data_IF_810588023788
#
_entry.id   IF_810588023788
#
_cell.length_a   1.000
_cell.length_b   1.000
_cell.length_c   1.000
_cell.angle_alpha   90.00
_cell.angle_beta   90.00
_cell.angle_gamma   90.00
#
_symmetry.space_group_name_H-M   'P 1'
#
loop_
_entity.id
_entity.type
_entity.pdbx_description
1 polymer ?
#
# COMPACT_ATOMS: atom_id res chain seq x y z
N UNK A 1 -27.07 -24.33 -16.14
CA UNK A 1 -26.74 -23.76 -17.10
C UNK A 1 -26.71 -24.98 -18.05
N UNK A 2 -25.69 -26.22 -17.66
CA UNK A 2 -25.87 -27.14 -19.13
C UNK A 2 -26.89 -27.89 -19.18
N UNK A 3 -27.79 -28.31 -17.83
CA UNK A 3 -29.21 -28.86 -17.69
C UNK A 3 -30.04 -28.06 -17.83
N UNK A 4 -30.30 -26.11 -17.73
CA UNK A 4 -31.50 -25.70 -18.16
C UNK A 4 -31.36 -25.07 -19.42
N UNK A 5 -30.13 -25.03 -19.84
CA UNK A 5 -30.04 -24.04 -21.62
C UNK A 5 -29.13 -24.93 -22.57
N UNK A 6 -28.89 -26.44 -22.38
CA UNK A 6 -28.16 -27.34 -23.15
C UNK A 6 -26.35 -27.24 -22.98
N UNK A 7 -26.16 -25.75 -22.35
CA UNK A 7 -24.73 -25.17 -22.73
C UNK A 7 -24.02 -25.24 -21.89
N UNK A 8 -22.61 -25.60 -22.59
CA UNK A 8 -21.72 -26.54 -21.54
C UNK A 8 -20.77 -25.11 -21.45
N UNK A 9 -20.83 -24.86 -19.92
CA UNK A 9 -19.79 -23.77 -19.81
C UNK A 9 -18.71 -23.76 -19.00
N UNK A 10 -17.36 -23.94 -19.37
CA UNK A 10 -16.16 -24.07 -18.74
C UNK A 10 -15.69 -22.85 -17.58
N UNK A 11 -15.50 -23.12 -16.44
CA UNK A 11 -14.73 -21.81 -15.83
C UNK A 11 -14.23 -20.63 -16.60
N UNK A 12 -12.90 -21.01 -17.51
CA UNK A 12 -12.72 -19.72 -18.37
C UNK A 12 -13.16 -19.16 -19.15
N UNK A 13 -14.42 -19.69 -19.76
CA UNK A 13 -15.57 -19.15 -20.88
C UNK A 13 -16.06 -18.09 -19.66
N UNK A 14 -16.68 -18.68 -18.79
CA UNK A 14 -17.01 -17.79 -17.03
C UNK A 14 -16.46 -16.55 -16.55
N UNK A 15 -15.10 -16.57 -16.53
CA UNK A 15 -14.36 -16.12 -16.19
C UNK A 15 -14.31 -14.76 -17.34
N UNK A 16 -13.97 -14.75 -18.48
CA UNK A 16 -13.85 -13.91 -19.72
C UNK A 16 -14.62 -13.59 -19.85
N UNK A 17 -16.04 -13.91 -19.52
CA UNK A 17 -17.31 -13.42 -19.86
C UNK A 17 -18.27 -12.50 -19.03
N UNK A 18 -17.96 -12.66 -17.70
CA UNK A 18 -17.37 -11.57 -16.17
C UNK A 18 -16.43 -10.20 -16.26
N UNK A 19 -15.27 -10.95 -16.98
CA UNK A 19 -14.51 -9.98 -17.14
C UNK A 19 -15.03 -8.83 -18.30
N UNK A 20 -15.43 -9.00 -19.29
CA UNK A 20 -15.87 -8.40 -21.01
C UNK A 20 -17.17 -7.74 -19.98
N UNK A 21 -18.13 -7.97 -19.17
CA UNK A 21 -19.52 -7.69 -18.99
C UNK A 21 -18.82 -6.29 -17.72
N UNK A 22 -17.85 -6.62 -16.93
CA UNK A 22 -17.60 -5.74 -16.05
C UNK A 22 -16.10 -4.45 -16.98
N UNK A 23 -15.71 -4.65 -17.96
CA UNK A 23 -15.23 -3.85 -18.76
C UNK A 23 -15.87 -3.12 -19.09
N UNK A 24 -17.22 -3.42 -20.08
CA UNK A 24 -18.02 -2.87 -20.66
C UNK A 24 -19.09 -1.50 -19.77
N UNK A 25 -19.47 -2.72 -18.24
CA UNK A 25 -19.94 -1.97 -17.07
C UNK A 25 -19.53 -0.12 -16.49
N UNK A 26 -18.21 -0.73 -16.47
CA UNK A 26 -16.90 0.42 -15.59
C UNK A 26 -15.81 0.81 -16.36
N UNK A 27 -15.61 0.10 -17.92
CA UNK A 27 -14.59 0.95 -18.21
C UNK A 27 -13.28 0.31 -17.97
N UNK A 28 -12.24 0.52 -18.68
CA UNK A 28 -11.00 0.17 -18.37
C UNK A 28 -10.32 0.15 -16.60
N UNK A 29 -10.15 -0.88 -16.18
CA UNK A 29 -9.30 -0.69 -15.01
C UNK A 29 -8.23 -0.16 -14.76
N UNK A 30 -7.43 0.00 -15.62
CA UNK A 30 -6.07 0.64 -15.58
C UNK A 30 -6.34 2.20 -15.75
N UNK A 31 -7.13 2.40 -16.52
CA UNK A 31 -7.57 3.91 -16.64
C UNK A 31 -8.10 4.70 -15.23
N UNK A 32 -9.20 3.73 -15.04
CA UNK A 32 -9.72 4.65 -13.70
C UNK A 32 -8.77 4.09 -12.35
N UNK A 33 -8.54 3.11 -12.65
CA UNK A 33 -6.75 3.29 -11.23
C UNK A 33 -6.23 4.94 -11.34
N UNK A 34 -5.47 4.85 -12.85
CA UNK A 34 -4.93 5.90 -12.94
C UNK A 34 -5.43 7.28 -12.50
N UNK A 35 -6.63 7.70 -12.82
CA UNK A 35 -7.89 8.78 -12.56
C UNK A 35 -7.74 8.88 -11.25
N UNK A 36 -8.64 7.72 -10.27
CA UNK A 36 -9.03 7.83 -9.04
C UNK A 36 -7.90 7.78 -8.23
N UNK A 37 -6.70 7.06 -8.30
CA UNK A 37 -5.51 7.97 -7.75
C UNK A 37 -5.16 9.28 -7.06
N UNK A 38 -5.04 9.83 -8.70
CA UNK A 38 -4.66 11.32 -9.09
C UNK A 38 -6.23 11.88 -8.60
N UNK A 39 -6.59 11.94 -8.86
CA UNK A 39 -8.20 12.85 -8.22
C UNK A 39 -8.20 12.60 -6.87
N UNK A 40 -8.25 11.35 -6.19
CA UNK A 40 -8.62 11.44 -4.60
C UNK A 40 -7.45 11.81 -3.74
N UNK A 41 -6.00 11.55 -4.28
CA UNK A 41 -5.22 12.02 -3.59
C UNK A 41 -5.14 13.52 -2.91
N UNK A 42 -5.74 14.54 -3.66
CA UNK A 42 -5.63 15.87 -2.58
C UNK A 42 -6.75 15.62 -1.83
N UNK A 43 -7.71 14.61 -1.70
CA UNK A 43 -8.16 14.41 -0.38
C UNK A 43 -8.10 13.47 0.63
N UNK A 44 -6.81 13.09 0.48
CA UNK A 44 -6.25 12.24 1.47
C UNK A 44 -5.72 13.38 2.22
N UNK A 45 -5.12 12.76 3.44
CA UNK A 45 -4.24 12.74 4.93
C UNK A 45 -2.96 12.85 3.64
N UNK A 46 -1.58 14.04 3.88
CA UNK A 46 -0.65 13.91 3.29
C UNK A 46 0.25 12.65 3.95
N UNK A 47 -0.35 11.55 4.14
CA UNK A 47 0.60 10.59 5.25
C UNK A 47 0.28 9.13 3.84
N UNK A 48 1.87 8.80 3.62
CA UNK A 48 1.32 7.62 2.90
C UNK A 48 2.25 6.16 3.64
N UNK A 49 1.51 5.48 3.39
CA UNK A 49 1.89 4.20 3.93
C UNK A 49 2.18 3.00 2.90
N UNK A 50 3.13 2.72 2.67
CA UNK A 50 3.98 1.76 1.93
C UNK A 50 4.55 0.52 2.53
N UNK A 51 3.88 -0.57 1.79
CA UNK A 51 4.26 -1.99 2.49
C UNK A 51 4.30 -2.97 1.46
N UNK A 52 5.00 -4.40 1.61
CA UNK A 52 5.45 -5.05 0.72
C UNK A 52 5.14 -6.60 1.11
N UNK A 53 4.46 -7.47 0.56
CA UNK A 53 3.95 -8.13 1.27
C UNK A 53 3.60 -9.74 0.27
N UNK A 54 4.65 -10.51 0.49
CA UNK A 54 4.65 -11.95 -0.52
C UNK A 54 3.16 -12.61 -0.63
N UNK A 55 2.99 -12.59 -2.43
CA UNK A 55 2.20 -13.69 -2.87
C UNK A 55 2.07 -15.08 -2.77
N UNK A 56 0.56 -15.52 -2.31
CA UNK A 56 0.79 -17.20 -2.22
C UNK A 56 0.49 -17.68 -3.60
N UNK A 57 0.78 -17.11 -4.75
CA UNK A 57 0.33 -17.10 -6.27
C UNK A 57 1.59 -18.29 -5.98
N UNK A 58 0.49 -18.97 -8.00
CA UNK A 58 1.88 -20.07 -8.42
C UNK A 58 3.22 -19.49 -8.72
N UNK A 59 3.48 -18.62 -9.05
CA UNK A 59 4.34 -17.93 -9.64
C UNK A 59 5.06 -17.36 -8.35
N UNK A 60 4.73 -16.68 -7.12
CA UNK A 60 5.48 -16.13 -6.36
C UNK A 60 5.11 -14.65 -6.22
N UNK A 61 6.08 -13.83 -6.24
CA UNK A 61 6.18 -12.52 -6.07
C UNK A 61 6.19 -11.74 -4.76
N UNK A 62 5.99 -10.73 -4.87
CA UNK A 62 6.00 -9.63 -3.59
C UNK A 62 4.74 -7.90 -4.32
N UNK A 63 3.61 -8.49 -3.74
CA UNK A 63 2.56 -7.13 -3.69
C UNK A 63 3.36 -6.06 -3.24
N UNK A 64 3.62 -5.06 -3.75
CA UNK A 64 4.06 -4.13 -2.84
C UNK A 64 2.85 -2.66 -3.57
N UNK A 65 2.56 -1.92 -2.34
CA UNK A 65 1.33 -1.13 -1.61
C UNK A 65 1.29 0.06 -1.60
N UNK A 66 0.83 0.70 -1.84
CA UNK A 66 1.13 2.52 -1.16
C UNK A 66 -0.50 3.11 -1.15
N UNK A 67 -0.76 2.97 0.20
CA UNK A 67 -1.81 3.74 0.83
C UNK A 67 -1.96 4.79 1.69
N UNK A 68 -3.20 5.63 1.46
CA UNK A 68 -2.97 6.40 2.11
C UNK A 68 -4.54 6.49 3.13
N UNK A 69 -4.76 7.39 3.80
CA UNK A 69 -6.49 7.54 4.72
C UNK A 69 -7.01 8.65 4.24
N UNK A 70 -7.90 8.76 3.79
CA UNK A 70 -9.07 9.75 3.10
C UNK A 70 -9.76 10.37 3.70
N UNK A 71 -10.52 11.35 3.75
CA UNK A 71 -11.03 12.59 4.57
C UNK A 71 -12.30 11.57 5.42
N UNK A 72 -12.48 10.57 4.89
CA UNK A 72 -13.53 9.78 5.75
C UNK A 72 -12.70 8.63 6.51
N UNK A 73 -10.96 8.83 6.95
CA UNK A 73 -10.42 7.68 7.41
C UNK A 73 -10.29 6.59 6.94
N UNK A 74 -11.22 6.24 5.82
CA UNK A 74 -11.11 4.70 4.86
C UNK A 74 -9.34 5.00 4.31
N UNK A 75 -9.04 3.51 4.36
CA UNK A 75 -8.17 3.52 3.32
C UNK A 75 -8.09 3.74 1.57
N UNK A 76 -7.53 4.44 1.33
CA UNK A 76 -7.55 4.77 -0.01
C UNK A 76 -6.20 4.13 -0.65
N UNK A 77 -6.46 3.76 -1.65
CA UNK A 77 -5.15 3.05 -2.06
C UNK A 77 -4.59 3.61 -3.34
N UNK A 78 -3.17 3.86 -3.32
CA UNK A 78 -2.73 4.97 -4.51
C UNK A 78 -1.73 4.79 -5.44
N UNK A 79 -1.17 3.07 -5.11
CA UNK A 79 -0.25 2.74 -5.88
C UNK A 79 -0.23 1.49 -5.45
N UNK A 80 -0.24 0.11 -6.60
CA UNK A 80 -0.09 -1.22 -6.12
C UNK A 80 1.43 -1.92 -7.59
N UNK A 81 2.02 -3.19 -6.68
CA UNK A 81 2.73 -3.31 -7.90
C UNK A 81 3.36 -4.69 -7.65
N UNK A 82 3.28 -5.49 -8.63
CA UNK A 82 3.43 -6.81 -8.51
C UNK A 82 4.82 -7.27 -9.07
N UNK A 83 6.26 -7.57 -8.36
CA UNK A 83 7.29 -7.44 -8.54
C UNK A 83 8.01 -9.05 -7.86
N UNK A 84 8.52 -9.32 -8.90
CA UNK A 84 9.72 -11.14 -8.56
C UNK A 84 10.08 -10.89 -7.39
N UNK A 85 10.66 -9.87 -6.11
CA UNK A 85 11.13 -9.74 -5.02
C UNK A 85 10.92 -8.67 -4.36
N UNK A 86 11.68 -8.23 -3.34
CA UNK A 86 12.17 -7.03 -2.81
C UNK A 86 13.71 -6.66 -2.93
N UNK A 87 13.50 -5.83 -4.37
CA UNK A 87 15.34 -5.38 -4.07
C UNK A 87 15.46 -3.60 -4.10
N UNK A 88 16.36 -3.44 -3.97
CA UNK A 88 16.39 -1.92 -4.33
C UNK A 88 16.10 -1.73 -5.19
N UNK A 89 16.33 -1.81 -6.21
CA UNK A 89 16.19 -1.99 -7.51
C UNK A 89 14.46 -1.37 -8.19
N UNK A 90 13.36 -2.45 -7.52
CA UNK A 90 12.33 -2.89 -7.55
C UNK A 90 11.38 -1.80 -6.66
N UNK A 91 11.94 -1.71 -5.51
CA UNK A 91 11.23 -0.40 -4.48
C UNK A 91 11.58 0.71 -5.07
N UNK A 92 12.79 1.29 -5.94
CA UNK A 92 13.07 2.07 -6.46
C UNK A 92 12.27 2.92 -7.14
N UNK A 93 12.12 2.09 -8.68
CA UNK A 93 10.61 1.68 -9.64
C UNK A 93 9.41 1.81 -8.87
N UNK A 94 8.85 1.33 -7.94
CA UNK A 94 7.18 1.54 -7.25
C UNK A 94 7.70 2.95 -6.37
N UNK A 95 8.75 3.06 -6.51
CA UNK A 95 9.07 4.86 -5.57
C UNK A 95 8.60 5.82 -6.98
N UNK A 96 9.25 5.58 -7.92
CA UNK A 96 9.60 6.68 -8.78
C UNK A 96 7.87 6.43 -9.74
N UNK A 97 7.53 5.04 -9.95
CA UNK A 97 6.11 5.62 -10.64
C UNK A 97 4.91 5.92 -9.67
N UNK A 98 5.26 5.68 -8.23
CA UNK A 98 4.14 6.52 -7.22
C UNK A 98 4.51 7.99 -7.56
N UNK A 99 5.87 8.67 -7.62
CA UNK A 99 5.53 9.67 -7.21
C UNK A 99 5.27 10.35 -8.87
N UNK A 100 5.81 9.63 -10.12
CA UNK A 100 4.93 10.07 -11.13
C UNK A 100 3.66 10.03 -11.46
N UNK A 101 2.74 9.19 -10.51
CA UNK A 101 1.36 8.92 -10.40
C UNK A 101 0.22 10.15 -9.57
N UNK A 102 1.34 10.25 -8.54
CA UNK A 102 0.15 11.33 -7.24
C UNK A 102 0.85 12.40 -7.29
N UNK A 103 2.67 12.52 -7.91
CA UNK A 103 3.37 13.57 -7.30
C UNK A 103 3.92 13.86 -5.81
N UNK A 104 4.26 14.80 -5.35
CA UNK A 104 4.48 15.02 -3.89
C UNK A 104 3.60 16.77 -3.69
N UNK A 105 3.42 16.63 -2.30
CA UNK A 105 2.99 17.98 -1.35
C UNK A 105 3.47 18.34 0.03
N UNK A 106 2.64 19.54 -0.08
CA UNK A 106 3.55 20.13 1.80
C UNK A 106 3.08 19.12 2.60
N UNK A 107 4.03 19.41 3.60
CA UNK A 107 3.66 18.18 4.58
C UNK A 107 3.59 16.52 4.61
N UNK A 108 4.29 16.01 3.09
CA UNK A 108 3.99 15.04 2.89
C UNK A 108 4.90 14.40 4.14
N UNK A 109 4.38 13.29 4.52
CA UNK A 109 5.09 12.09 5.08
C UNK A 109 4.43 10.34 4.74
N UNK A 110 6.11 10.12 4.63
CA UNK A 110 5.74 8.48 4.11
C UNK A 110 6.49 7.74 5.63
N UNK A 111 5.05 6.72 5.74
CA UNK A 111 5.67 5.28 6.68
C UNK A 111 5.45 4.20 6.17
N UNK A 112 6.81 3.18 6.53
CA UNK A 112 6.73 1.97 5.86
C UNK A 112 7.71 1.05 7.26
N UNK A 113 7.37 -0.30 6.52
CA UNK A 113 8.11 -1.42 7.18
C UNK A 113 9.82 -0.86 7.09
N UNK A 114 10.27 -0.95 8.58
CA UNK A 114 11.64 -1.06 8.87
C UNK A 114 12.54 -1.65 7.91
N UNK A 115 12.63 -1.82 6.87
CA UNK A 115 13.23 -2.95 6.07
C UNK A 115 14.05 -1.30 5.17
N UNK A 116 15.36 -1.93 5.52
CA UNK A 116 16.24 -1.34 4.95
C UNK A 116 16.39 -0.73 3.71
N UNK A 117 16.04 -1.47 2.88
CA UNK A 117 16.00 -1.24 1.42
C UNK A 117 14.75 -0.36 0.84
N UNK A 118 13.11 -0.15 1.78
CA UNK A 118 12.28 0.67 1.60
C UNK A 118 12.95 2.43 2.15
N UNK A 119 13.39 2.19 3.52
CA UNK A 119 13.90 3.56 3.90
C UNK A 119 14.69 4.09 2.86
N UNK A 120 15.81 3.22 2.29
CA UNK A 120 16.82 4.00 1.43
C UNK A 120 16.52 4.65 -0.13
N UNK A 121 15.63 3.56 -0.73
CA UNK A 121 14.70 3.66 -2.06
C UNK A 121 13.46 4.93 -1.76
N UNK A 122 13.39 5.02 -0.75
CA UNK A 122 12.22 6.19 -0.33
C UNK A 122 13.06 7.66 -0.27
N UNK A 123 14.27 7.20 0.26
CA UNK A 123 14.78 8.77 0.54
C UNK A 123 15.82 9.15 -0.77
N UNK A 124 15.88 8.15 -1.31
CA UNK A 124 16.58 8.32 -2.65
C UNK A 124 15.29 9.11 -3.89
N UNK A 125 14.21 8.73 -3.86
CA UNK A 125 13.04 8.90 -4.56
C UNK A 125 12.44 10.40 -3.93
N UNK A 126 12.22 10.52 -2.91
CA UNK A 126 11.91 11.69 -1.82
C UNK A 126 12.45 12.20 -1.01
N UNK A 127 13.55 12.71 -1.14
CA UNK A 127 14.43 13.45 -0.21
C UNK A 127 14.42 14.53 0.73
N UNK A 128 13.17 15.41 0.58
CA UNK A 128 12.89 16.37 0.71
C UNK A 128 11.26 15.71 1.82
N UNK A 129 11.15 14.71 2.45
CA UNK A 129 9.87 14.20 2.44
C UNK A 129 9.88 13.53 4.13
N UNK A 130 9.44 14.04 5.29
CA UNK A 130 9.40 13.56 6.43
C UNK A 130 9.64 11.74 6.25
N UNK A 131 10.01 10.83 7.17
CA UNK A 131 9.89 9.32 7.31
C UNK A 131 10.26 9.11 8.41
N UNK A 132 8.52 8.16 8.32
CA UNK A 132 8.47 7.76 9.50
C UNK A 132 8.00 5.76 9.58
N UNK A 133 8.69 5.32 10.81
CA UNK A 133 8.52 4.09 10.86
C UNK A 133 7.03 3.51 11.23
N UNK A 134 6.29 2.39 10.64
CA UNK A 134 5.00 2.33 11.15
C UNK A 134 5.09 1.34 12.86
N UNK A 135 4.40 2.04 13.27
CA UNK A 135 4.09 1.74 14.93
C UNK A 135 3.50 0.13 15.10
N UNK A 136 3.32 -0.44 14.52
CA UNK A 136 2.25 -1.88 14.30
C UNK A 136 3.49 -2.36 14.48
N UNK A 137 4.22 -2.29 12.49
CA UNK A 137 5.48 -3.31 12.24
C UNK A 137 6.27 -3.22 13.48
N UNK A 138 6.91 -2.00 13.97
CA UNK A 138 7.81 -1.71 15.14
C UNK A 138 7.19 -2.50 16.41
N UNK A 139 6.08 -2.39 16.46
CA UNK A 139 5.76 -3.51 18.11
C UNK A 139 5.48 -4.52 17.58
N UNK A 140 5.18 -5.01 16.58
CA UNK A 140 5.39 -6.68 16.05
C UNK A 140 6.59 -7.03 16.12
N UNK A 141 7.50 -6.14 15.69
CA UNK A 141 9.65 -6.70 15.32
C UNK A 141 9.45 -6.61 16.80
N UNK A 142 9.61 -6.07 17.66
CA UNK A 142 9.91 -5.44 19.49
C UNK A 142 8.89 -6.85 20.43
N UNK A 143 8.24 -7.63 20.19
CA UNK A 143 7.08 -8.59 20.13
C UNK A 143 8.18 -9.84 20.40
N UNK A 144 8.39 -10.24 19.06
CA UNK A 144 9.37 -11.22 18.16
C UNK A 144 10.62 -11.10 18.43
N UNK A 145 11.55 -10.12 19.04
CA UNK A 145 12.84 -10.14 19.61
C UNK A 145 12.69 -9.81 21.12
N UNK A 146 11.99 -9.18 21.91
CA UNK A 146 12.27 -9.37 23.34
C UNK A 146 10.69 -9.93 23.68
N UNK A 147 11.10 -11.18 24.41
CA UNK A 147 9.50 -11.92 24.68
C UNK A 147 8.99 -11.46 26.00
N UNK A 148 9.01 -10.30 26.46
CA UNK A 148 9.12 -9.08 28.06
C UNK A 148 8.37 -7.98 27.17
N UNK A 149 7.96 -8.07 25.82
CA UNK A 149 7.16 -6.97 24.85
C UNK A 149 5.74 -6.89 25.66
N UNK A 150 5.27 -6.79 27.14
CA UNK A 150 4.01 -7.00 27.26
C UNK A 150 3.65 -5.84 28.32
N UNK A 151 2.70 -5.90 29.10
CA UNK A 151 2.07 -5.20 30.18
C UNK A 151 2.44 -3.79 30.01
N UNK A 152 3.66 -2.98 31.14
CA UNK A 152 3.81 -1.22 31.32
C UNK A 152 5.10 -1.39 30.04
N UNK A 153 5.53 -2.19 29.72
CA UNK A 153 6.46 -1.81 28.17
C UNK A 153 5.53 -1.41 27.08
N UNK A 154 4.79 -2.26 26.91
CA UNK A 154 3.60 -1.93 25.63
C UNK A 154 3.20 -0.86 25.48
N UNK A 155 2.64 -0.44 26.99
CA UNK A 155 1.59 0.81 27.68
C UNK A 155 2.65 1.89 27.31
N UNK A 156 4.11 2.40 27.41
CA UNK A 156 4.84 3.16 27.67
C UNK A 156 5.17 3.48 26.05
N UNK A 157 5.56 2.25 25.16
CA UNK A 157 5.64 2.77 23.79
C UNK A 157 4.59 2.91 23.14
N UNK A 158 3.15 2.39 23.33
CA UNK A 158 2.48 3.10 22.81
C UNK A 158 1.62 4.79 23.05
N UNK A 159 2.14 5.25 24.38
CA UNK A 159 2.08 6.37 25.02
C UNK A 159 3.34 7.24 24.21
N UNK A 160 4.64 6.54 23.68
CA UNK A 160 5.70 7.16 22.89
C UNK A 160 5.24 7.23 21.75
N UNK A 161 4.74 6.44 20.88
CA UNK A 161 4.41 6.53 19.07
C UNK A 161 3.28 7.69 19.35
N UNK A 162 2.25 8.14 20.25
CA UNK A 162 1.65 9.31 19.85
C UNK A 162 1.71 10.48 20.30
N UNK A 163 2.94 10.44 20.98
CA UNK A 163 2.95 12.18 21.80
C UNK A 163 3.25 12.79 20.41
N UNK A 164 2.39 13.82 20.56
CA UNK A 164 2.46 14.83 19.54
C UNK A 164 2.75 16.25 20.39
N UNK A 165 3.24 17.52 19.86
CA UNK A 165 3.37 18.59 20.49
C UNK A 165 2.36 19.34 19.75
N UNK A 166 1.47 20.49 20.97
CA UNK A 166 0.31 21.17 20.85
C UNK A 166 1.24 22.37 19.62
N UNK A 167 1.98 22.29 19.35
CA UNK A 167 2.54 23.62 18.43
C UNK A 167 2.49 23.09 17.07
N UNK A 168 2.09 21.30 16.78
CA UNK A 168 1.93 20.63 15.88
C UNK A 168 0.50 20.53 14.54
N UNK A 169 -0.13 21.40 15.55
CA UNK A 169 -1.43 21.61 15.28
C UNK A 169 -1.67 23.08 15.38
#
# INVERSE_FOLDING_TARGET
MQDEFGVSFNYLRAWRGKEAALTSLRGNDAESYKATSKHGWPYCRPVIVVDGSALKARFGGMLLAACSHDANDSIFLLAFGIVPSESNELWKWFFEKLRDSIGTRESLAIVTDRHKCIEYTANLVYPDVAFGICVQHLAANLKTRYKDFKGPLKTYFNDASRPYLLSNF
#
